data_IF_694019819187
#
_entry.id   IF_694019819187
#
_cell.length_a   1.000
_cell.length_b   1.000
_cell.length_c   1.000
_cell.angle_alpha   90.00
_cell.angle_beta   90.00
_cell.angle_gamma   90.00
#
_symmetry.space_group_name_H-M   'P 1'
#
loop_
_entity.id
_entity.type
_entity.pdbx_description
1 polymer ?
#
# COMPACT_ATOMS: atom_id res chain seq x y z
N UNK A 1 -3.79 28.47 18.32
CA UNK A 1 -4.85 27.05 18.01
C UNK A 1 -5.04 26.65 16.72
N UNK A 2 -4.39 26.12 16.40
CA UNK A 2 -4.78 25.36 14.80
C UNK A 2 -6.22 25.41 14.40
N UNK A 3 -6.14 25.64 12.85
CA UNK A 3 -7.50 26.19 12.19
C UNK A 3 -8.26 24.34 11.93
N UNK A 4 -9.96 24.73 12.00
CA UNK A 4 -10.54 23.88 11.38
C UNK A 4 -10.56 23.89 10.26
N UNK A 5 -11.01 22.37 9.59
CA UNK A 5 -11.34 22.02 7.94
C UNK A 5 -10.33 21.67 7.21
N UNK A 6 -10.57 20.60 6.89
CA UNK A 6 -9.70 19.62 5.78
C UNK A 6 -9.90 18.33 5.67
N UNK A 7 -11.13 18.36 4.44
CA UNK A 7 -11.21 16.66 4.31
C UNK A 7 -9.97 16.13 3.07
N UNK A 8 -9.59 14.80 3.64
CA UNK A 8 -9.26 14.11 2.71
C UNK A 8 -7.21 14.31 3.31
N UNK A 9 -6.62 13.22 3.36
CA UNK A 9 -5.18 12.68 3.30
C UNK A 9 -4.42 13.47 4.65
N UNK A 10 -4.13 12.48 5.49
CA UNK A 10 -3.49 12.98 6.33
C UNK A 10 -2.02 12.56 6.14
N UNK A 11 -0.90 13.36 6.40
CA UNK A 11 0.81 13.66 5.62
C UNK A 11 1.43 12.05 6.07
N UNK A 12 0.50 11.40 6.45
CA UNK A 12 1.91 10.11 6.64
C UNK A 12 1.40 8.94 6.20
N UNK A 13 -0.18 8.91 5.03
CA UNK A 13 -0.84 7.86 4.10
C UNK A 13 0.55 7.69 3.12
N UNK A 14 0.90 6.60 2.68
CA UNK A 14 2.16 6.52 1.63
C UNK A 14 1.57 5.82 0.37
N UNK A 15 0.32 5.34 0.61
CA UNK A 15 -0.31 4.69 -0.78
C UNK A 15 -1.84 5.39 -0.76
N UNK A 16 -2.44 5.40 -1.39
CA UNK A 16 -3.78 6.39 -2.16
C UNK A 16 -4.85 5.41 -3.04
N UNK A 17 -5.43 5.64 -3.16
CA UNK A 17 -6.60 4.88 -4.21
C UNK A 17 -5.93 5.18 -5.44
N UNK A 18 -6.31 4.12 -6.33
CA UNK A 18 -5.85 4.18 -7.60
C UNK A 18 -4.62 4.77 -7.93
N UNK A 19 -3.59 4.62 -6.90
CA UNK A 19 -1.83 5.19 -7.64
C UNK A 19 -1.53 3.68 -7.98
N UNK A 20 -0.39 3.93 -8.23
CA UNK A 20 0.64 3.28 -8.69
C UNK A 20 1.74 3.36 -8.36
N UNK A 21 2.41 1.95 -7.90
CA UNK A 21 3.75 2.25 -6.52
C UNK A 21 4.51 1.46 -7.52
N UNK A 22 5.89 1.64 -7.07
CA UNK A 22 7.24 0.29 -7.01
C UNK A 22 7.58 0.40 -5.64
N UNK A 23 7.88 -0.78 -5.08
CA UNK A 23 8.12 -1.63 -4.13
C UNK A 23 10.03 -0.90 -4.01
N UNK A 24 10.32 -0.02 -3.35
CA UNK A 24 11.47 0.49 -2.77
C UNK A 24 12.33 -0.42 -2.48
N UNK A 25 13.47 -0.50 -2.45
CA UNK A 25 14.17 -1.50 -0.90
C UNK A 25 13.96 -1.39 0.35
N UNK A 26 13.31 -0.26 0.74
CA UNK A 26 12.94 -0.38 2.32
C UNK A 26 12.20 -1.05 2.68
N UNK A 27 11.08 -1.92 1.68
CA UNK A 27 10.21 -2.58 1.22
C UNK A 27 10.48 -4.57 1.29
N UNK A 28 11.20 -4.40 1.08
CA UNK A 28 12.09 -5.76 1.01
C UNK A 28 11.64 -6.93 1.64
N UNK A 29 10.82 -6.69 3.02
CA UNK A 29 10.25 -7.62 3.85
C UNK A 29 8.24 -7.17 3.26
N UNK A 30 8.07 -6.90 2.29
CA UNK A 30 6.72 -6.63 2.21
C UNK A 30 5.84 -8.22 1.72
N UNK A 31 4.85 -8.32 2.68
CA UNK A 31 3.80 -9.09 2.48
C UNK A 31 2.44 -9.11 1.45
N UNK A 32 2.51 -9.62 0.62
CA UNK A 32 0.98 -9.37 0.16
C UNK A 32 0.17 -10.47 1.21
N UNK A 33 -1.02 -9.95 1.60
CA UNK A 33 -1.71 -11.13 2.89
C UNK A 33 -3.11 -11.17 1.96
N UNK A 34 -3.73 -12.42 2.81
CA UNK A 34 -5.40 -12.83 2.20
C UNK A 34 -6.44 -11.65 3.24
N UNK A 35 -6.18 -11.02 3.60
CA UNK A 35 -6.75 -10.08 4.75
C UNK A 35 -5.51 -9.14 5.65
N UNK A 36 -6.53 -7.94 5.38
CA UNK A 36 -6.13 -6.66 6.12
C UNK A 36 -5.62 -7.01 7.67
N UNK A 37 -5.07 -7.99 7.80
CA UNK A 37 -4.81 -7.93 9.36
C UNK A 37 -3.07 -8.93 9.14
N UNK A 38 -2.54 -8.93 10.63
CA UNK A 38 -0.83 -9.78 10.61
C UNK A 38 -1.11 -10.66 10.90
N UNK A 39 -2.17 -11.65 11.67
CA UNK A 39 -2.72 -12.51 11.31
C UNK A 39 -3.57 -13.30 9.56
N UNK A 40 -3.08 -12.33 8.88
CA UNK A 40 -3.84 -12.88 7.61
C UNK A 40 -2.40 -13.86 6.58
N UNK A 41 -2.79 -14.75 5.96
CA UNK A 41 -2.16 -15.32 5.17
C UNK A 41 -1.15 -14.81 4.40
N UNK A 42 0.29 -15.16 4.19
CA UNK A 42 0.97 -14.40 3.20
C UNK A 42 0.97 -15.43 2.23
N UNK A 43 0.45 -14.53 1.48
CA UNK A 43 0.26 -15.03 -0.19
C UNK A 43 1.69 -15.04 -1.18
N UNK A 44 1.91 -13.64 -1.15
CA UNK A 44 3.40 -13.18 -1.52
C UNK A 44 4.26 -12.44 -0.80
N UNK A 45 5.79 -12.67 -0.82
CA UNK A 45 7.14 -11.83 -0.54
C UNK A 45 7.07 -10.92 -1.73
N UNK A 46 6.65 -9.14 -1.38
CA UNK A 46 6.92 -8.38 -2.89
C UNK A 46 8.56 -8.03 -2.37
N UNK A 47 8.74 -7.71 -3.87
CA UNK A 47 10.64 -7.68 -4.17
C UNK A 47 10.49 -6.04 -4.31
N UNK A 48 12.00 -5.26 -4.02
CA UNK A 48 12.08 -4.64 -4.98
C UNK A 48 11.52 -4.24 -6.35
N UNK A 49 11.33 -3.26 -6.76
CA UNK A 49 10.85 -2.93 -8.44
C UNK A 49 10.01 -3.51 -8.96
N UNK A 50 9.19 -4.88 -7.85
CA UNK A 50 7.93 -4.81 -7.96
C UNK A 50 6.82 -3.70 -8.45
N UNK A 51 5.52 -3.74 -9.05
CA UNK A 51 4.60 -2.31 -9.21
C UNK A 51 3.26 -3.05 -8.42
N UNK A 52 2.44 -2.29 -7.87
CA UNK A 52 1.47 -2.65 -7.28
C UNK A 52 0.99 -1.23 -7.99
N UNK A 53 -0.83 -1.70 -7.66
CA UNK A 53 -1.58 -0.50 -8.29
C UNK A 53 -2.73 -1.03 -7.13
N UNK A 54 -2.97 -0.15 -6.40
CA UNK A 54 -3.79 0.18 -5.57
C UNK A 54 -5.33 0.16 -5.48
N UNK A 55 -6.19 -0.75 -5.64
CA UNK A 55 -7.66 -1.05 -5.71
C UNK A 55 -8.67 -0.46 -4.84
N UNK A 56 -8.09 -0.80 -3.60
CA UNK A 56 -9.02 -0.30 -2.50
C UNK A 56 -8.87 -0.47 -1.08
N UNK A 57 -9.38 0.43 -0.57
CA UNK A 57 -9.13 0.92 1.01
C UNK A 57 -8.90 2.09 1.29
N UNK A 58 -8.99 2.75 2.67
CA UNK A 58 -7.84 1.83 3.31
C UNK A 58 -8.24 1.15 4.64
N UNK A 59 -8.57 -0.26 4.80
CA UNK A 59 -8.59 -0.84 6.78
C UNK A 59 -8.19 -0.58 7.46
N UNK A 60 -7.98 0.00 8.61
CA UNK A 60 -8.04 0.04 9.77
C UNK A 60 -7.69 -1.03 10.52
N UNK A 61 -6.50 -1.71 10.65
CA UNK A 61 -6.94 -2.78 11.83
C UNK A 61 -5.02 -3.02 11.84
N UNK A 62 -5.42 -3.95 13.08
CA UNK A 62 -3.71 -3.76 13.91
C UNK A 62 -3.01 -2.85 13.85
N UNK A 63 -3.40 -1.74 14.35
CA UNK A 63 -2.96 -0.70 14.18
C UNK A 63 -1.94 -0.05 12.91
N UNK A 64 -2.50 -1.01 11.96
CA UNK A 64 -2.33 -0.58 10.30
C UNK A 64 -2.96 0.13 9.66
N UNK A 65 -2.73 0.88 8.57
CA UNK A 65 -3.65 1.33 7.28
C UNK A 65 -3.16 0.07 6.44
N UNK A 66 -4.24 -0.46 5.55
CA UNK A 66 -3.95 -1.53 4.84
C UNK A 66 -4.89 -1.46 3.88
N UNK A 67 -4.06 -1.88 2.14
CA UNK A 67 -4.44 -1.36 1.48
C UNK A 67 -4.45 -2.70 0.04
N UNK A 68 -5.88 -2.74 -0.68
CA UNK A 68 -5.95 -4.03 -1.71
C UNK A 68 -5.09 -3.51 -2.59
N UNK A 69 -4.16 -4.39 -3.11
CA UNK A 69 -3.41 -4.18 -4.24
C UNK A 69 -3.34 -5.51 -5.14
N UNK A 70 -2.92 -4.78 -6.48
CA UNK A 70 -2.75 -6.25 -7.52
C UNK A 70 -1.54 -5.54 -7.94
N UNK A 71 -0.70 -6.75 -7.97
CA UNK A 71 0.86 -7.02 -8.33
C UNK A 71 0.96 -6.84 -10.10
N UNK A 72 1.30 -5.85 -10.57
CA UNK A 72 1.18 -6.09 -12.02
C UNK A 72 2.04 -7.59 -12.57
N UNK A 73 3.02 -7.89 -12.14
CA UNK A 73 4.38 -8.88 -12.56
C UNK A 73 3.23 -10.51 -12.91
N UNK A 74 2.38 -10.25 -11.28
CA UNK A 74 1.96 -11.74 -11.32
C UNK A 74 0.70 -11.90 -11.26
N UNK A 75 -0.03 -10.68 -11.38
CA UNK A 75 -1.28 -10.72 -11.07
C UNK A 75 -2.22 -11.04 -10.22
N UNK A 76 -1.45 -11.38 -9.30
CA UNK A 76 -1.96 -11.34 -7.88
C UNK A 76 -2.35 -10.09 -7.22
N UNK A 77 -3.22 -10.60 -6.31
CA UNK A 77 -3.90 -9.53 -5.45
C UNK A 77 -4.29 -9.96 -3.95
N UNK A 78 -3.94 -8.75 -3.18
CA UNK A 78 -4.27 -9.00 -2.07
C UNK A 78 -3.88 -7.78 -0.82
N UNK A 79 -3.76 -7.44 0.25
CA UNK A 79 -3.27 -6.63 1.51
C UNK A 79 -2.34 -6.91 1.99
N UNK A 80 -1.61 -4.85 1.46
CA UNK A 80 -0.27 -5.10 2.01
C UNK A 80 -0.74 -3.38 3.40
N UNK A 81 0.37 -3.76 3.84
CA UNK A 81 0.32 -2.65 4.71
C UNK A 81 1.25 -1.14 4.63
N UNK A 82 -0.12 -0.34 5.08
CA UNK A 82 1.25 1.27 4.75
C UNK A 82 2.31 1.16 5.39
N UNK A 83 3.35 2.02 4.75
CA UNK A 83 4.48 2.15 5.44
C UNK A 83 5.17 3.56 4.76
N UNK A 84 5.54 4.64 4.95
CA UNK A 84 6.51 5.61 4.41
C UNK A 84 7.79 5.27 4.19
N UNK A 85 7.74 5.45 2.95
CA UNK A 85 9.36 4.67 1.99
C UNK A 85 9.12 3.69 1.75
N UNK A 86 8.65 2.70 1.99
CA UNK A 86 8.38 1.67 0.74
C UNK A 86 7.69 1.00 -0.04
N UNK A 87 7.11 2.43 -0.48
CA UNK A 87 6.81 2.61 -1.68
C UNK A 87 6.99 3.96 -2.81
N UNK A 88 7.57 3.94 -3.98
CA UNK A 88 7.48 5.05 -4.42
C UNK A 88 6.60 4.84 -5.78
N UNK A 89 5.81 6.37 -5.46
CA UNK A 89 4.81 6.53 -6.59
C UNK A 89 5.12 6.35 -8.32
N UNK A 90 4.52 5.97 -8.79
CA UNK A 90 4.58 6.10 -10.29
C UNK A 90 3.69 7.32 -10.91
N UNK A 91 4.75 8.28 -11.11
CA UNK A 91 3.75 9.04 -12.30
C UNK A 91 3.43 8.75 -13.89
N UNK A 92 2.05 8.15 -13.77
CA UNK A 92 1.23 7.88 -14.94
C UNK A 92 1.99 8.41 -15.90
N UNK A 93 2.33 7.89 -17.56
CA UNK A 93 2.78 8.94 -18.12
C UNK A 93 1.73 9.36 -19.11
N UNK A 94 1.35 10.46 -18.79
CA UNK A 94 -0.29 11.03 -19.74
C UNK A 94 -0.05 10.61 -20.84
#
# INVERSE_FOLDING_TARGET
SSPLGGFGISPWEALKENGEYIITELGHNLRLRSTPALSGETLAWLKQGEHIIVLDGPEEADEYLWWYVRVVESGKEGWVADNPGWYEFVESPE
#
